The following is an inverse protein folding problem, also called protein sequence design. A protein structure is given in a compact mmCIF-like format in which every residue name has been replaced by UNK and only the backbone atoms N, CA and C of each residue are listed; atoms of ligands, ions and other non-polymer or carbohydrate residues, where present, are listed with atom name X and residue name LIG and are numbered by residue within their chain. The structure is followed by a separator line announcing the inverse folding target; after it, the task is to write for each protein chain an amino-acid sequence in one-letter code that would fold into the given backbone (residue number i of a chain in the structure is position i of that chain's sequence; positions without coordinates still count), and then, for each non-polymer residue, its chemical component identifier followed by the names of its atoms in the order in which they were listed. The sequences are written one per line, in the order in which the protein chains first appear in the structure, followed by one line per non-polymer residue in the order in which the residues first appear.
data_IF_798675951024
#
_entry.id   IF_798675951024
#
_cell.length_a   1.000
_cell.length_b   1.000
_cell.length_c   1.000
_cell.angle_alpha   90.00
_cell.angle_beta   90.00
_cell.angle_gamma   90.00
#
_symmetry.space_group_name_H-M   'P 1'
#
loop_
_entity.id
_entity.type
_entity.pdbx_description
1 polymer ?
#
# COMPACT_ATOMS: atom_id res chain seq x y z
N UNK A 1 16.00 42.47 -0.18
CA UNK A 1 15.32 42.00 -0.32
C UNK A 1 15.80 40.31 -0.68
N UNK A 2 16.30 39.63 0.52
CA UNK A 2 16.80 38.40 0.06
C UNK A 2 15.28 37.12 -0.22
N UNK A 3 15.34 37.04 -1.51
CA UNK A 3 14.77 35.96 -1.79
C UNK A 3 15.16 34.44 -0.89
N UNK A 4 14.53 34.16 -0.03
CA UNK A 4 14.85 33.19 1.02
C UNK A 4 14.78 31.94 -0.32
N UNK A 5 15.83 31.52 -0.41
CA UNK A 5 16.13 30.22 -1.50
C UNK A 5 15.15 29.28 -1.00
N UNK A 6 13.54 29.08 -1.49
CA UNK A 6 13.20 28.00 -1.20
C UNK A 6 13.32 26.29 -1.43
N UNK A 7 14.06 26.28 -0.25
CA UNK A 7 14.32 24.97 -0.18
C UNK A 7 13.47 24.14 -1.40
N UNK A 8 14.45 23.46 -2.34
CA UNK A 8 13.55 22.51 -3.26
C UNK A 8 13.16 21.20 -2.60
N UNK A 9 11.58 20.93 -3.07
CA UNK A 9 11.16 19.73 -2.03
C UNK A 9 12.63 18.48 -2.55
N UNK A 10 13.05 17.58 -1.70
CA UNK A 10 13.98 16.53 -1.83
C UNK A 10 13.53 15.52 -2.67
N UNK A 11 13.79 15.19 -3.83
CA UNK A 11 14.10 14.89 -5.18
C UNK A 11 13.77 13.11 -4.72
N UNK A 12 14.48 13.20 -3.62
CA UNK A 12 14.18 11.54 -2.68
C UNK A 12 13.35 10.99 -2.29
N UNK A 13 12.58 12.09 -1.44
CA UNK A 13 11.30 11.74 -1.02
C UNK A 13 9.75 12.33 -1.81
N UNK A 14 9.87 12.87 -3.32
CA UNK A 14 9.48 12.46 -4.34
C UNK A 14 9.46 11.26 -4.84
N UNK A 15 10.27 10.66 -4.81
CA UNK A 15 10.40 9.32 -5.55
C UNK A 15 9.80 8.30 -4.50
N UNK A 16 10.14 8.37 -3.05
CA UNK A 16 9.82 7.72 -2.21
C UNK A 16 8.33 7.64 -1.97
N UNK A 17 7.31 8.87 -1.95
CA UNK A 17 5.87 8.79 -2.65
C UNK A 17 5.41 8.20 -3.45
N UNK A 18 6.20 8.31 -4.69
CA UNK A 18 5.78 7.68 -6.06
C UNK A 18 5.86 6.75 -5.51
N UNK A 19 6.86 5.51 -5.20
CA UNK A 19 7.10 4.24 -5.06
C UNK A 19 5.86 3.93 -4.08
N UNK A 20 5.84 4.47 -2.89
CA UNK A 20 4.96 4.17 -1.79
C UNK A 20 3.33 4.12 -2.16
N UNK A 21 3.31 5.10 -3.42
CA UNK A 21 1.65 5.47 -4.41
C UNK A 21 1.80 3.85 -5.11
N UNK A 22 2.43 3.54 -5.98
CA UNK A 22 2.51 2.08 -6.98
C UNK A 22 2.28 1.07 -5.28
N UNK A 23 2.74 0.95 -4.26
CA UNK A 23 2.60 -0.12 -3.58
C UNK A 23 1.00 -0.29 -3.29
N UNK A 24 0.78 1.04 -2.67
CA UNK A 24 -0.79 1.28 -1.90
C UNK A 24 -1.91 0.42 -3.17
N UNK A 25 -1.52 1.05 -4.17
CA UNK A 25 -2.44 0.80 -5.31
C UNK A 25 -2.13 -1.06 -5.94
N UNK A 26 -1.33 -1.35 -6.17
CA UNK A 26 -1.00 -3.19 -5.69
C UNK A 26 -1.04 -3.67 -4.76
N UNK A 27 -1.14 -3.42 -3.66
CA UNK A 27 -1.82 -3.95 -2.64
C UNK A 27 -4.25 -4.02 -2.56
N UNK A 28 -4.16 -2.71 -3.13
CA UNK A 28 -5.88 -2.75 -3.60
C UNK A 28 -5.89 -3.34 -4.49
N UNK A 29 -5.31 -4.06 -5.99
CA UNK A 29 -5.60 -4.58 -6.68
C UNK A 29 -5.47 -5.88 -6.14
N UNK A 30 -4.44 -6.57 -5.70
CA UNK A 30 -4.28 -7.77 -4.94
C UNK A 30 -5.32 -8.04 -4.22
N UNK A 31 -6.12 -7.17 -3.32
CA UNK A 31 -6.68 -7.20 -2.37
C UNK A 31 -8.09 -7.76 -3.22
N UNK A 32 -8.89 -6.41 -4.15
CA UNK A 32 -9.67 -7.22 -5.16
C UNK A 32 -9.56 -8.74 -6.02
N UNK A 33 -8.26 -8.86 -6.33
CA UNK A 33 -8.04 -10.32 -7.12
C UNK A 33 -8.27 -11.49 -6.36
N UNK A 34 -7.90 -10.75 -4.77
CA UNK A 34 -8.41 -12.50 -3.73
C UNK A 34 -9.65 -12.38 -3.76
N UNK A 35 -10.34 -11.24 -3.45
CA UNK A 35 -11.93 -11.07 -3.39
C UNK A 35 -12.64 -12.29 -5.03
N UNK A 36 -11.65 -11.82 -6.02
CA UNK A 36 -12.75 -12.30 -7.40
C UNK A 36 -12.44 -13.43 -7.37
N UNK A 37 -10.83 -14.07 -7.53
CA UNK A 37 -10.51 -15.56 -7.06
C UNK A 37 -11.54 -16.27 -6.25
N UNK A 38 -11.47 -16.00 -4.75
CA UNK A 38 -12.32 -16.55 -3.72
C UNK A 38 -14.13 -16.64 -3.76
N UNK A 39 -14.45 -15.41 -4.63
CA UNK A 39 -16.22 -15.73 -5.30
C UNK A 39 -16.33 -16.82 -6.38
N UNK A 40 -15.06 -16.94 -7.20
CA UNK A 40 -15.24 -17.57 -8.56
C UNK A 40 -15.06 -18.96 -7.62
N UNK A 41 -14.27 -19.45 -6.87
CA UNK A 41 -13.72 -20.63 -6.21
C UNK A 41 -15.20 -20.88 -5.58
N UNK A 42 -15.97 -20.52 -4.82
CA UNK A 42 -17.08 -20.52 -4.28
C UNK A 42 -17.96 -21.09 -5.35
N UNK A 43 -18.35 -20.31 -6.44
CA UNK A 43 -19.23 -20.50 -7.07
C UNK A 43 -19.08 -22.08 -7.77
N UNK A 44 -17.57 -22.50 -7.77
CA UNK A 44 -17.58 -24.04 -8.20
C UNK A 44 -16.83 -24.69 -7.38
N UNK A 45 -17.22 -25.27 -6.17
CA UNK A 45 -17.17 -25.89 -5.00
C UNK A 45 -14.88 -25.82 -5.09
N UNK A 46 -14.81 -24.92 -5.62
CA UNK A 46 -13.31 -25.27 -5.81
C UNK A 46 -12.23 -24.54 -4.33
N UNK A 47 -11.36 -24.66 -4.31
CA UNK A 47 -10.49 -24.43 -2.74
C UNK A 47 -10.38 -22.95 -3.38
N UNK A 48 -10.43 -21.77 -2.58
CA UNK A 48 -10.54 -20.32 -2.97
C UNK A 48 -8.76 -19.86 -1.76
N UNK A 49 -8.72 -18.70 -2.37
CA UNK A 49 -7.09 -18.28 -1.00
C UNK A 49 -7.59 -18.59 0.37
N UNK A 50 -8.98 -18.37 0.72
CA UNK A 50 -9.41 -18.17 2.27
C UNK A 50 -9.63 -16.91 2.50
N UNK A 51 -10.77 -17.26 3.82
CA UNK A 51 -11.64 -15.87 4.21
C UNK A 51 -10.44 -15.32 4.96
N UNK A 52 -9.43 -15.78 5.97
CA UNK A 52 -8.12 -15.24 6.35
C UNK A 52 -7.12 -14.36 5.40
N UNK A 53 -7.10 -15.11 4.28
CA UNK A 53 -5.98 -14.64 3.19
C UNK A 53 -7.52 -13.01 2.69
N UNK A 54 -8.29 -13.27 2.26
CA UNK A 54 -8.88 -11.93 1.29
C UNK A 54 -8.71 -10.76 2.78
N UNK A 55 -9.53 -11.12 4.11
CA UNK A 55 -9.86 -10.35 5.15
C UNK A 55 -8.18 -9.64 5.12
N UNK A 56 -6.91 -10.06 5.65
CA UNK A 56 -6.08 -9.66 5.43
C UNK A 56 -5.12 -8.76 4.50
N UNK A 57 -5.53 -9.12 3.19
CA UNK A 57 -5.14 -8.19 2.13
C UNK A 57 -6.48 -7.03 2.28
N UNK A 58 -7.45 -6.80 2.29
CA UNK A 58 -8.52 -5.85 2.82
C UNK A 58 -7.66 -4.86 3.76
N UNK A 59 -7.42 -5.65 4.74
CA UNK A 59 -6.87 -4.39 6.14
C UNK A 59 -5.45 -3.97 5.19
N UNK A 60 -4.78 -4.63 4.77
CA UNK A 60 -3.30 -4.62 4.01
C UNK A 60 -3.42 -3.10 3.01
N UNK A 61 -4.28 -3.38 2.50
CA UNK A 61 -5.24 -2.54 1.51
C UNK A 61 -5.27 -0.65 1.97
N UNK A 62 -6.10 -0.98 2.94
CA UNK A 62 -6.65 0.07 3.85
C UNK A 62 -5.40 0.67 4.22
N UNK A 63 -4.61 -0.32 4.67
CA UNK A 63 -3.68 0.62 6.18
C UNK A 63 -2.54 1.22 5.26
N UNK A 64 -2.08 0.16 3.44
CA UNK A 64 -1.35 1.07 2.48
C UNK A 64 -2.23 2.70 2.03
N UNK A 65 -3.37 2.38 1.88
CA UNK A 65 -3.72 3.76 1.64
C UNK A 65 -4.14 5.15 2.45
N UNK A 66 -4.44 4.51 3.72
CA UNK A 66 -4.66 5.24 5.09
C UNK A 66 -3.22 5.68 4.92
N UNK A 67 -2.10 5.16 4.76
CA UNK A 67 -0.44 5.84 4.62
C UNK A 67 -0.17 6.74 4.16
N UNK A 68 -0.67 6.47 2.54
CA UNK A 68 -0.32 7.36 1.84
C UNK A 68 -1.19 8.47 1.40
N UNK A 69 -2.77 8.30 1.90
CA UNK A 69 -3.21 9.80 1.93
C UNK A 69 -2.20 10.69 3.46
N UNK A 70 -2.15 9.91 4.61
CA UNK A 70 -1.16 10.84 4.63
C UNK A 70 0.09 11.31 4.69
N UNK A 71 1.22 10.76 3.81
CA UNK A 71 1.88 10.83 3.10
C UNK A 71 1.83 11.99 2.04
N UNK A 72 0.47 11.91 1.47
CA UNK A 72 0.29 13.22 0.35
C UNK A 72 -0.12 14.18 0.82
N UNK A 73 -0.95 14.38 2.16
CA UNK A 73 -1.67 15.58 3.04
C UNK A 73 -0.80 16.44 3.67
N UNK A 74 0.83 15.90 4.02
CA UNK A 74 1.73 16.57 4.75
C UNK A 74 2.99 16.31 4.08
N UNK A 75 3.97 18.08 4.38
CA UNK A 75 4.80 17.94 3.96
C UNK A 75 5.74 18.11 4.69
N UNK A 76 5.66 17.57 5.96
CA UNK A 76 6.55 17.60 7.10
C UNK A 76 7.38 16.05 7.40
N UNK A 77 7.36 15.41 8.44
CA UNK A 77 8.35 14.33 8.84
C UNK A 77 7.26 13.23 8.80
N UNK A 78 6.15 13.31 9.19
CA UNK A 78 5.24 12.61 8.86
C UNK A 78 5.16 11.82 7.30
N UNK A 79 4.86 12.76 6.34
CA UNK A 79 5.27 12.39 4.79
C UNK A 79 6.03 11.06 4.60
N UNK A 80 7.45 11.16 4.82
CA UNK A 80 8.14 9.84 4.86
C UNK A 80 8.06 8.53 5.46
N UNK A 81 7.68 9.03 6.55
CA UNK A 81 7.76 7.97 7.83
C UNK A 81 6.21 7.44 7.26
N UNK A 82 4.93 7.98 6.58
CA UNK A 82 3.38 7.49 6.03
C UNK A 82 4.28 6.70 5.29
N UNK A 83 5.01 6.91 4.24
CA UNK A 83 5.22 5.90 2.86
C UNK A 83 6.30 4.91 3.54
N UNK A 84 6.96 5.01 4.78
CA UNK A 84 7.49 4.02 4.85
C UNK A 84 6.94 3.12 5.68
N UNK A 85 5.41 3.58 6.21
CA UNK A 85 4.72 2.32 6.48
C UNK A 85 4.30 1.27 5.43
N UNK A 86 4.09 2.32 4.01
CA UNK A 86 3.38 1.66 3.11
C UNK A 86 3.97 0.49 2.80
N UNK A 87 5.48 0.57 2.64
CA UNK A 87 6.48 -0.84 2.48
C UNK A 87 6.78 -1.17 3.14
N UNK A 88 6.36 -1.59 4.35
CA UNK A 88 6.57 -2.35 5.18
C UNK A 88 5.04 -2.94 5.46
N UNK A 89 4.31 -2.92 4.99
CA UNK A 89 2.66 -3.20 4.93
C UNK A 89 2.76 -4.08 3.51
N UNK A 90 3.47 -3.74 2.71
CA UNK A 90 3.17 -4.42 1.30
C UNK A 90 4.22 -5.24 1.52
N UNK A 91 5.73 -4.89 2.54
CA UNK A 91 6.80 -6.25 2.46
C UNK A 91 6.46 -7.66 3.05
N UNK A 92 5.58 -7.06 4.60
CA UNK A 92 4.93 -8.22 4.98
C UNK A 92 3.94 -8.78 4.68
N UNK A 93 2.75 -8.33 3.68
CA UNK A 93 1.87 -8.66 2.74
C UNK A 93 2.30 -9.99 2.20
N UNK A 94 3.39 -8.97 1.03
CA UNK A 94 4.15 -10.33 0.72
C UNK A 94 5.09 -11.15 0.85
N UNK A 95 5.11 -11.08 1.59
CA UNK A 95 6.04 -12.18 3.03
C UNK A 95 5.50 -13.27 3.38
N UNK A 96 4.58 -12.94 3.43
CA UNK A 96 3.76 -13.72 4.59
C UNK A 96 2.65 -14.67 3.50
N UNK A 97 2.37 -14.32 2.37
CA UNK A 97 1.11 -15.14 1.37
C UNK A 97 1.58 -15.18 0.37
N UNK A 98 3.10 -14.48 0.34
CA UNK A 98 3.35 -15.25 -1.28
C UNK A 98 3.55 -16.90 -1.92
N UNK A 99 4.09 -17.51 -0.68
CA UNK A 99 4.22 -18.58 -0.18
C UNK A 99 2.78 -19.62 -0.21
N UNK A 100 1.29 -18.79 0.10
CA UNK A 100 0.33 -19.64 -0.08
C UNK A 100 0.06 -20.50 -1.23
#
# INVERSE_FOLDING_TARGET
MDVEAAKRPSRAYGILRALSGVLAVGLVLLALGNIGVQFYANSRDLPGPGTLSVVAHVVAALLAVGGQIVADRYADWKAPVSSLVVFVVAAGTLWTFWWA
#
